data_IF_643820380198
#
_entry.id   IF_643820380198
#
_cell.length_a   1.000
_cell.length_b   1.000
_cell.length_c   1.000
_cell.angle_alpha   90.00
_cell.angle_beta   90.00
_cell.angle_gamma   90.00
#
_symmetry.space_group_name_H-M   'P 1'
#
loop_
_entity.id
_entity.type
_entity.pdbx_description
1 polymer ?
#
# COMPACT_ATOMS: atom_id res chain seq x y z
N UNK A 1 38.02 -15.29 -7.75
CA UNK A 1 37.52 -14.48 -8.62
C UNK A 1 36.27 -13.36 -7.24
N UNK A 2 36.82 -12.51 -6.37
CA UNK A 2 36.08 -12.02 -5.49
C UNK A 2 35.44 -10.81 -5.49
N UNK A 3 33.94 -10.61 -5.78
CA UNK A 3 33.18 -9.43 -6.33
C UNK A 3 33.10 -8.79 -4.56
N UNK A 4 33.67 -8.02 -4.36
CA UNK A 4 33.61 -7.04 -3.21
C UNK A 4 32.95 -6.08 -3.73
N UNK A 5 31.32 -6.17 -3.18
CA UNK A 5 30.18 -5.03 -3.76
C UNK A 5 30.48 -4.18 -2.61
N UNK A 6 31.38 -3.15 -2.67
CA UNK A 6 31.11 -1.65 -1.97
C UNK A 6 30.25 -0.85 -1.77
N UNK A 7 29.31 -1.15 -0.77
CA UNK A 7 28.42 -0.35 -0.40
C UNK A 7 28.55 1.20 -0.39
N UNK A 8 28.91 1.93 -1.06
CA UNK A 8 29.13 3.33 -1.16
C UNK A 8 27.70 4.03 -0.45
N UNK A 9 28.52 4.36 0.66
CA UNK A 9 27.28 5.00 1.15
C UNK A 9 27.10 6.58 1.02
N UNK A 10 26.96 6.86 -0.76
CA UNK A 10 26.58 8.44 -0.85
C UNK A 10 25.01 8.98 0.36
N UNK A 11 25.31 10.01 0.84
CA UNK A 11 24.33 10.58 1.26
C UNK A 11 22.88 10.28 1.30
N UNK A 12 21.91 9.54 1.52
CA UNK A 12 20.71 8.99 1.54
C UNK A 12 20.11 10.25 1.37
N UNK A 13 19.99 11.25 -0.09
CA UNK A 13 19.28 11.74 -0.50
C UNK A 13 17.48 11.19 -0.41
N UNK A 14 16.36 11.76 -0.30
CA UNK A 14 15.06 11.29 0.20
C UNK A 14 14.56 10.69 -1.43
N UNK A 15 14.90 11.10 -2.48
CA UNK A 15 15.02 11.30 -3.50
C UNK A 15 15.35 10.08 -3.97
N UNK A 16 16.36 10.14 -4.00
CA UNK A 16 17.36 8.80 -4.37
C UNK A 16 16.95 7.47 -3.54
N UNK A 17 16.83 7.65 -2.33
CA UNK A 17 16.44 6.35 -1.40
C UNK A 17 14.91 5.90 -2.32
N UNK A 18 13.76 6.38 -2.17
CA UNK A 18 12.90 6.11 -2.56
C UNK A 18 12.99 5.11 -4.59
N UNK A 19 13.63 6.16 -4.96
CA UNK A 19 13.63 5.64 -6.30
C UNK A 19 14.54 4.11 -6.26
N UNK A 20 15.81 4.00 -5.56
CA UNK A 20 16.55 2.85 -5.06
C UNK A 20 15.26 1.83 -4.69
N UNK A 21 14.45 2.22 -3.37
CA UNK A 21 13.85 1.38 -2.70
C UNK A 21 12.50 0.37 -3.94
N UNK A 22 11.74 1.82 -4.79
CA UNK A 22 10.92 1.13 -6.02
C UNK A 22 11.78 0.05 -6.94
N UNK A 23 13.10 0.08 -7.24
CA UNK A 23 13.85 -0.77 -7.93
C UNK A 23 13.92 -1.82 -7.51
N UNK A 24 14.21 -1.91 -6.35
CA UNK A 24 14.28 -3.08 -5.52
C UNK A 24 13.31 -4.23 -5.01
N UNK A 25 12.17 -3.45 -4.07
CA UNK A 25 10.83 -3.70 -3.83
C UNK A 25 9.85 -3.44 -4.96
N UNK A 26 9.14 -4.56 -6.06
CA UNK A 26 7.97 -4.39 -6.68
C UNK A 26 6.93 -3.67 -5.67
N UNK A 27 7.01 -4.11 -4.72
CA UNK A 27 5.38 -3.63 -3.79
C UNK A 27 5.68 -2.19 -4.08
N UNK A 28 6.24 -1.49 -4.16
CA UNK A 28 6.25 0.08 -3.77
C UNK A 28 6.85 0.67 -5.18
N UNK A 29 6.46 0.14 -6.54
CA UNK A 29 6.36 0.24 -7.91
C UNK A 29 4.56 0.82 -8.30
N UNK A 30 3.79 0.38 -7.40
CA UNK A 30 2.21 0.67 -7.37
C UNK A 30 2.34 1.75 -6.98
N UNK A 31 0.58 2.16 -7.50
CA UNK A 31 0.41 3.39 -6.84
C UNK A 31 -0.41 2.81 -5.67
N UNK A 32 -0.44 3.95 -4.22
CA UNK A 32 -1.34 3.95 -3.30
C UNK A 32 -2.84 3.43 -3.71
N UNK A 33 -3.32 3.81 -4.30
CA UNK A 33 -4.97 3.62 -4.71
C UNK A 33 -4.93 2.11 -5.23
N UNK A 34 -3.87 1.66 -6.62
CA UNK A 34 -3.71 0.05 -6.81
C UNK A 34 -3.48 -0.43 -6.11
N UNK A 35 -2.31 -0.39 -5.27
CA UNK A 35 -2.71 -1.34 -3.49
C UNK A 35 -3.59 -1.34 -2.73
N UNK A 36 -4.34 -0.23 -2.51
CA UNK A 36 -5.75 0.16 -2.01
C UNK A 36 -7.03 -1.53 -2.61
N UNK A 37 -6.71 -0.86 -3.47
CA UNK A 37 -7.67 -1.98 -4.41
C UNK A 37 -7.44 -3.41 -4.29
N UNK A 38 -6.23 -3.72 -4.30
CA UNK A 38 -5.85 -5.11 -4.40
C UNK A 38 -6.33 -5.84 -2.77
N UNK A 39 -6.14 -4.76 -2.35
CA UNK A 39 -6.47 -4.75 -0.35
C UNK A 39 -8.29 -5.35 0.00
N UNK A 40 -8.63 -4.35 -0.87
CA UNK A 40 -10.42 -4.35 -0.89
C UNK A 40 -10.96 -5.98 -1.67
N UNK A 41 -10.18 -6.44 -2.83
CA UNK A 41 -10.44 -7.57 -3.14
C UNK A 41 -9.76 -9.00 -1.93
N UNK A 42 -8.55 -8.58 -1.92
CA UNK A 42 -8.06 -9.66 -0.85
C UNK A 42 -8.89 -10.10 0.11
N UNK A 43 -9.39 -8.82 0.94
CA UNK A 43 -10.08 -8.85 2.07
C UNK A 43 -11.77 -9.17 1.96
N UNK A 44 -12.27 -8.62 1.00
CA UNK A 44 -13.86 -9.01 0.68
C UNK A 44 -14.04 -9.49 -0.12
N UNK A 45 -13.41 -10.56 -0.78
CA UNK A 45 -13.92 -11.58 -2.06
C UNK A 45 -13.79 -12.93 -1.15
N UNK A 46 -14.56 -14.08 -1.62
CA UNK A 46 -15.30 -14.90 -0.82
C UNK A 46 -14.24 -16.07 -1.07
N UNK A 47 -13.58 -15.66 -1.64
CA UNK A 47 -12.36 -17.16 -1.73
C UNK A 47 -10.90 -16.79 -1.42
N UNK A 48 -10.75 -15.57 -0.87
CA UNK A 48 -9.43 -14.97 0.24
C UNK A 48 -9.41 -14.28 0.99
N UNK A 49 -10.89 -13.93 1.38
CA UNK A 49 -11.53 -12.88 2.60
C UNK A 49 -10.90 -13.30 3.76
N UNK A 50 -11.02 -12.48 4.97
CA UNK A 50 -10.95 -12.64 6.37
C UNK A 50 -12.45 -13.06 6.83
N UNK A 51 -12.48 -14.17 7.39
CA UNK A 51 -13.70 -14.46 8.31
C UNK A 51 -14.28 -13.40 9.03
N UNK A 52 -13.32 -12.46 9.28
CA UNK A 52 -14.00 -11.07 9.46
C UNK A 52 -14.87 -10.31 9.08
N UNK A 53 -13.79 -9.87 8.25
CA UNK A 53 -14.26 -9.37 7.25
C UNK A 53 -15.66 -9.35 5.85
N UNK A 54 -15.76 -10.94 5.71
CA UNK A 54 -16.88 -11.22 5.09
C UNK A 54 -18.02 -11.39 5.94
N UNK A 55 -18.15 -11.51 7.13
CA UNK A 55 -18.98 -11.43 8.25
C UNK A 55 -19.77 -9.77 8.10
N UNK A 56 -18.70 -9.12 7.60
CA UNK A 56 -18.84 -7.76 7.95
C UNK A 56 -19.41 -7.04 6.88
N UNK A 57 -19.09 -7.54 5.43
CA UNK A 57 -19.54 -7.35 4.59
C UNK A 57 -21.39 -7.13 4.24
N UNK A 58 -21.65 -7.75 4.74
CA UNK A 58 -23.51 -7.25 4.82
C UNK A 58 -23.65 -6.55 5.49
N UNK A 59 -23.27 -5.93 6.41
CA UNK A 59 -23.65 -4.60 7.81
C UNK A 59 -23.34 -3.40 6.75
N UNK A 60 -22.30 -3.75 5.83
CA UNK A 60 -21.68 -1.68 4.99
C UNK A 60 -22.81 -1.43 4.11
N UNK A 61 -22.86 -0.49 4.03
CA UNK A 61 -23.94 0.23 3.50
C UNK A 61 -23.50 0.30 1.85
N UNK A 62 -22.06 0.18 1.72
CA UNK A 62 -21.64 0.40 0.45
C UNK A 62 -20.82 -1.19 0.51
N UNK A 63 -20.46 -1.19 -1.39
CA UNK A 63 -19.52 -2.31 -1.72
C UNK A 63 -18.22 -2.24 -1.43
N UNK A 64 -17.53 -2.63 -0.71
CA UNK A 64 -16.09 -1.92 -0.28
C UNK A 64 -14.54 -2.53 -1.72
N UNK A 65 -15.67 -3.14 -2.26
CA UNK A 65 -14.71 -3.48 -3.04
C UNK A 65 -14.68 -2.36 -4.85
N UNK A 66 -15.96 -1.80 -4.58
CA UNK A 66 -16.45 -1.03 -6.14
C UNK A 66 -16.07 0.24 -5.58
N UNK A 67 -16.71 0.72 -4.36
CA UNK A 67 -17.04 2.09 -3.96
C UNK A 67 -15.49 2.59 -3.22
N UNK A 68 -15.01 2.22 -2.45
CA UNK A 68 -13.11 2.93 -2.27
C UNK A 68 -12.73 2.69 -3.54
N UNK A 69 -12.25 3.97 -3.81
CA UNK A 69 -11.58 4.22 -4.62
C UNK A 69 -9.87 4.83 -4.74
N UNK A 70 -9.66 5.93 -3.60
CA UNK A 70 -9.21 6.33 -3.03
C UNK A 70 -8.95 6.36 -1.34
N UNK A 71 -7.66 6.72 -1.02
CA UNK A 71 -7.13 6.51 0.36
C UNK A 71 -8.20 7.40 1.14
N UNK A 72 -8.69 8.52 0.70
CA UNK A 72 -9.53 9.31 1.31
C UNK A 72 -11.24 8.71 1.49
N UNK A 73 -11.35 7.74 0.85
CA UNK A 73 -12.92 6.96 0.99
C UNK A 73 -12.66 5.71 2.07
N UNK A 74 -11.05 5.28 2.57
CA UNK A 74 -11.24 4.25 3.91
C UNK A 74 -11.03 5.01 4.49
N UNK A 75 -11.53 6.68 4.86
CA UNK A 75 -11.49 7.33 6.09
C UNK A 75 -9.95 7.11 7.02
N UNK A 76 -8.81 6.49 6.18
CA UNK A 76 -7.93 6.42 7.19
C UNK A 76 -6.97 7.36 7.46
N UNK A 77 -7.32 8.37 8.53
CA UNK A 77 -6.90 9.40 8.48
C UNK A 77 -5.19 9.41 9.02
N UNK A 78 -4.40 9.09 7.92
CA UNK A 78 -2.85 9.43 7.47
C UNK A 78 -3.24 10.87 6.69
N UNK A 79 -3.81 11.72 7.02
CA UNK A 79 -3.50 13.25 6.86
C UNK A 79 -2.32 13.14 8.04
N UNK A 80 -1.01 13.28 8.05
CA UNK A 80 0.23 13.53 8.41
C UNK A 80 -0.35 15.33 8.82
N UNK A 81 -0.94 15.21 9.91
CA UNK A 81 -0.69 16.51 10.75
C UNK A 81 0.29 17.12 10.29
N UNK A 82 0.84 17.94 8.98
CA UNK A 82 1.71 18.67 9.12
C UNK A 82 1.35 20.14 9.93
N UNK A 83 1.71 19.65 11.41
CA UNK A 83 1.78 21.13 12.02
C UNK A 83 3.60 21.42 11.92
N UNK A 84 3.35 22.82 11.11
CA UNK A 84 4.48 23.86 11.31
C UNK A 84 5.95 23.33 11.44
#
# INVERSE_FOLDING_TARGET
MTVTRTVATAKLNPQTMYAEMQRRLPILQHSPEEWLQKMMHWHFDDSTGSPYWLRKKPSLDFDPIRDIRTLDDVGFGITIRQEI
#
